data_IF_647685091853
#
_entry.id   IF_647685091853
#
_cell.length_a   1.000
_cell.length_b   1.000
_cell.length_c   1.000
_cell.angle_alpha   90.00
_cell.angle_beta   90.00
_cell.angle_gamma   90.00
#
_symmetry.space_group_name_H-M   'P 1'
#
loop_
_entity.id
_entity.type
_entity.pdbx_description
1 polymer ?
#
# COMPACT_ATOMS: atom_id res chain seq x y z
N UNK A 1 -17.29 -12.25 0.69
CA UNK A 1 -16.30 -11.55 1.24
C UNK A 1 -15.51 -10.55 0.05
N UNK A 2 -15.06 -11.25 -0.88
CA UNK A 2 -14.11 -10.01 -1.80
C UNK A 2 -15.27 -9.59 -2.66
N UNK A 3 -16.58 -9.62 -3.21
CA UNK A 3 -17.32 -8.79 -3.74
C UNK A 3 -17.60 -7.21 -2.49
N UNK A 4 -17.69 -7.60 -1.62
CA UNK A 4 -18.24 -6.45 -0.29
C UNK A 4 -16.84 -5.76 -0.34
N UNK A 5 -15.59 -6.64 -0.09
CA UNK A 5 -14.53 -5.68 0.50
C UNK A 5 -13.70 -4.92 -1.21
N UNK A 6 -14.21 -5.62 -2.02
CA UNK A 6 -13.64 -4.50 -3.73
C UNK A 6 -14.80 -3.42 -3.69
N UNK A 7 -16.14 -3.44 -3.33
CA UNK A 7 -17.54 -2.74 -3.58
C UNK A 7 -17.25 -1.58 -2.24
N UNK A 8 -16.60 -1.91 -1.06
CA UNK A 8 -16.24 -1.19 0.26
C UNK A 8 -15.26 -0.02 -0.21
N UNK A 9 -13.95 -0.61 -0.50
CA UNK A 9 -12.87 -0.39 -1.37
C UNK A 9 -13.16 1.21 -2.34
N UNK A 10 -14.47 0.61 -3.60
CA UNK A 10 -14.66 1.56 -4.80
C UNK A 10 -15.48 2.87 -4.21
N UNK A 11 -16.57 2.71 -3.13
CA UNK A 11 -17.24 3.67 -2.15
C UNK A 11 -16.71 4.66 -1.62
N UNK A 12 -15.03 4.27 -1.28
CA UNK A 12 -14.37 5.49 -1.18
C UNK A 12 -13.57 5.62 -1.91
N UNK A 13 -13.28 5.70 -3.33
CA UNK A 13 -12.64 5.57 -4.08
C UNK A 13 -11.27 5.01 -4.03
N UNK A 14 -10.92 4.08 -3.24
CA UNK A 14 -9.46 3.29 -2.67
C UNK A 14 -9.57 1.88 -3.82
N UNK A 15 -10.40 1.81 -4.91
CA UNK A 15 -10.32 1.30 -6.24
C UNK A 15 -10.79 1.88 -6.92
N UNK A 16 -10.92 2.23 -8.57
CA UNK A 16 -11.41 2.48 -9.77
C UNK A 16 -12.88 1.29 -9.51
N UNK A 17 -13.65 1.73 -10.04
CA UNK A 17 -14.82 0.87 -10.65
C UNK A 17 -14.20 -0.39 -11.96
N UNK A 18 -14.44 -1.42 -11.49
CA UNK A 18 -13.88 -2.72 -12.60
C UNK A 18 -12.24 -2.54 -12.51
N UNK A 19 -11.27 -2.32 -11.73
CA UNK A 19 -9.89 -1.82 -11.70
C UNK A 19 -9.96 -3.68 -11.31
N UNK A 20 -10.70 -4.27 -10.35
CA UNK A 20 -10.33 -5.45 -9.93
C UNK A 20 -11.52 -6.39 -9.72
N UNK A 21 -12.03 -7.41 -10.02
CA UNK A 21 -12.94 -8.64 -10.26
C UNK A 21 -12.59 -9.93 -8.93
N UNK A 22 -13.92 -9.81 -8.40
CA UNK A 22 -13.99 -10.94 -7.41
C UNK A 22 -13.55 -12.55 -7.98
N UNK A 23 -13.75 -12.25 -9.35
CA UNK A 23 -12.74 -13.84 -9.92
C UNK A 23 -11.32 -13.50 -9.81
N UNK A 24 -10.81 -12.74 -10.38
CA UNK A 24 -9.23 -12.79 -10.39
C UNK A 24 -8.38 -12.29 -9.06
N UNK A 25 -9.16 -11.85 -7.89
CA UNK A 25 -9.09 -12.11 -6.69
C UNK A 25 -8.89 -13.20 -6.34
N UNK A 26 -9.80 -14.03 -6.29
CA UNK A 26 -10.20 -15.34 -6.22
C UNK A 26 -9.32 -16.73 -6.99
N UNK A 27 -9.04 -16.53 -8.00
CA UNK A 27 -7.95 -17.18 -8.84
C UNK A 27 -6.58 -16.91 -8.41
N UNK A 28 -6.08 -15.54 -8.28
CA UNK A 28 -4.93 -15.21 -7.31
C UNK A 28 -4.41 -15.91 -6.16
N UNK A 29 -5.45 -15.60 -5.11
CA UNK A 29 -5.30 -16.27 -3.40
C UNK A 29 -5.42 -18.06 -3.77
N UNK A 30 -6.74 -18.35 -4.46
CA UNK A 30 -6.01 -19.70 -4.67
C UNK A 30 -4.80 -20.62 -5.40
N UNK A 31 -4.11 -19.83 -6.26
CA UNK A 31 -2.56 -20.03 -6.38
C UNK A 31 -1.73 -20.10 -5.62
N UNK A 32 -1.67 -19.07 -4.49
CA UNK A 32 -0.64 -18.99 -3.55
C UNK A 32 -1.32 -20.06 -2.58
N UNK A 33 -2.33 -19.72 -2.36
CA UNK A 33 -2.57 -21.14 -0.73
C UNK A 33 -4.82 -21.61 -1.15
N UNK A 34 -4.62 -22.81 -1.75
CA UNK A 34 -5.62 -23.43 -2.38
C UNK A 34 -6.17 -24.30 -1.48
N UNK A 35 -7.45 -24.05 -1.49
CA UNK A 35 -8.54 -24.81 -0.85
C UNK A 35 -8.78 -24.37 0.53
N UNK A 36 -8.25 -22.90 0.63
CA UNK A 36 -9.13 -22.39 1.73
C UNK A 36 -10.27 -21.50 1.77
N UNK A 37 -10.94 -21.63 2.73
CA UNK A 37 -12.50 -20.33 2.76
C UNK A 37 -11.31 -18.80 2.71
N UNK A 38 -12.57 -18.12 2.22
CA UNK A 38 -12.19 -16.29 2.50
C UNK A 38 -12.79 -16.13 3.02
N UNK A 39 -12.29 -15.37 4.15
CA UNK A 39 -12.98 -14.42 5.02
C UNK A 39 -12.29 -13.11 5.06
N UNK A 40 -12.54 -11.97 5.45
CA UNK A 40 -12.59 -10.54 5.80
C UNK A 40 -10.31 -10.45 5.42
N UNK A 41 -10.32 -10.76 6.29
CA UNK A 41 -8.34 -10.80 6.15
C UNK A 41 -7.81 -11.42 4.94
N UNK A 42 -8.46 -12.56 4.67
CA UNK A 42 -7.88 -13.51 3.38
C UNK A 42 -8.99 -12.45 1.97
N UNK A 43 -9.72 -12.02 2.49
CA UNK A 43 -10.20 -10.65 1.35
C UNK A 43 -9.62 -10.14 1.40
N UNK A 44 -8.65 -9.10 2.02
CA UNK A 44 -7.65 -8.10 2.03
C UNK A 44 -6.37 -8.48 1.70
N UNK A 45 -6.31 -9.54 1.83
CA UNK A 45 -4.60 -10.29 1.69
C UNK A 45 -4.65 -10.36 0.36
N UNK A 46 -5.88 -10.98 -0.71
CA UNK A 46 -5.72 -11.54 -1.64
C UNK A 46 -5.97 -10.57 -3.00
N UNK A 47 -5.65 -8.73 -2.11
CA UNK A 47 -5.32 -7.72 -3.11
C UNK A 47 -3.27 -8.30 -3.09
N UNK A 48 -2.89 -8.46 -2.29
CA UNK A 48 -1.59 -8.92 -2.36
C UNK A 48 -0.90 -9.95 -3.23
N UNK A 49 -1.88 -11.36 -3.46
CA UNK A 49 -1.44 -11.99 -3.80
C UNK A 49 -1.76 -11.71 -5.74
N UNK A 50 -2.81 -11.08 -5.76
CA UNK A 50 -2.90 -10.40 -7.24
C UNK A 50 -2.05 -9.61 -7.88
N UNK A 51 -1.00 -8.50 -7.02
CA UNK A 51 -0.44 -7.51 -7.12
C UNK A 51 0.71 -8.59 -7.63
N UNK A 52 1.22 -9.68 -6.77
CA UNK A 52 2.72 -10.27 -6.61
C UNK A 52 2.74 -11.05 -7.61
N UNK A 53 1.69 -11.94 -8.31
CA UNK A 53 1.60 -12.55 -9.73
C UNK A 53 1.62 -11.11 -11.06
N UNK A 54 2.22 -10.23 -10.90
CA UNK A 54 2.34 -9.06 -11.80
C UNK A 54 0.72 -9.19 -12.32
N UNK A 55 -0.49 -9.41 -12.33
CA UNK A 55 -1.24 -9.22 -13.04
C UNK A 55 -2.27 -7.90 -13.27
N UNK A 56 -2.04 -6.96 -12.24
CA UNK A 56 -2.84 -5.80 -12.23
C UNK A 56 -1.92 -5.05 -11.23
N UNK A 57 -1.34 -3.89 -11.62
CA UNK A 57 -0.99 -2.32 -10.97
C UNK A 57 -2.29 -1.60 -10.62
N UNK A 58 -2.00 -2.02 -9.08
CA UNK A 58 -3.81 -1.02 -8.82
C UNK A 58 -2.75 -0.14 -8.09
N UNK A 59 -3.96 1.03 -9.01
CA UNK A 59 -3.33 2.00 -8.71
C UNK A 59 -2.93 3.74 -7.76
N UNK A 60 -4.21 2.39 -6.74
CA UNK A 60 -4.26 3.40 -5.23
C UNK A 60 -3.82 2.89 -3.79
N UNK A 61 -3.33 1.57 -4.45
CA UNK A 61 -2.69 0.51 -3.50
C UNK A 61 -1.43 0.02 -3.50
N UNK A 62 -0.67 0.33 -2.14
CA UNK A 62 0.71 -0.33 -1.59
C UNK A 62 0.88 -1.40 -0.55
N UNK A 63 1.64 -2.37 -1.46
CA UNK A 63 2.11 -3.46 -0.57
C UNK A 63 3.06 -3.14 -0.09
N UNK A 64 3.46 -3.54 1.26
CA UNK A 64 4.61 -3.24 1.96
C UNK A 64 4.96 -4.82 2.88
N UNK A 65 5.99 -5.12 2.50
CA UNK A 65 5.84 -6.73 2.94
C UNK A 65 6.76 -6.52 4.28
N UNK A 66 6.09 -7.08 5.45
CA UNK A 66 6.38 -7.81 6.84
C UNK A 66 7.59 -8.64 6.77
N UNK A 67 8.45 -8.37 7.59
CA UNK A 67 8.97 -9.95 8.00
C UNK A 67 10.63 -10.04 6.71
N UNK A 68 10.89 -9.05 5.82
CA UNK A 68 12.01 -9.37 4.41
C UNK A 68 12.93 -8.33 5.20
N UNK A 69 14.18 -8.42 4.35
CA UNK A 69 15.03 -7.35 4.57
C UNK A 69 14.79 -6.76 3.67
N UNK A 70 15.13 -5.35 3.80
CA UNK A 70 14.70 -3.94 3.32
C UNK A 70 16.25 -3.27 2.90
N UNK A 71 15.74 -3.31 1.53
CA UNK A 71 17.23 -2.67 0.66
C UNK A 71 16.70 -1.55 -0.15
N UNK A 72 17.88 -0.53 -0.56
CA UNK A 72 17.24 0.64 -1.61
C UNK A 72 16.34 0.39 -2.57
N UNK A 73 16.34 -0.97 -3.41
CA UNK A 73 15.57 -0.95 -4.31
C UNK A 73 14.17 -1.28 -3.66
N UNK A 74 13.28 -2.04 -2.74
CA UNK A 74 12.30 -2.21 -2.09
C UNK A 74 12.07 -1.02 -1.62
N UNK A 75 12.95 -0.26 -0.95
CA UNK A 75 12.08 1.01 -0.41
C UNK A 75 12.13 1.93 -1.46
N UNK A 76 12.58 1.96 -2.88
CA UNK A 76 12.21 2.75 -3.50
C UNK A 76 11.01 2.31 -4.48
N UNK A 77 10.49 0.99 -4.73
CA UNK A 77 9.27 0.11 -5.33
C UNK A 77 8.40 0.73 -3.87
N UNK A 78 8.48 1.09 -3.07
CA UNK A 78 7.30 1.27 -1.68
C UNK A 78 6.92 2.60 -1.61
N UNK A 79 8.09 3.88 -1.83
CA UNK A 79 8.01 4.99 -2.25
C UNK A 79 7.22 5.77 -3.38
N UNK A 80 7.87 4.85 -4.81
CA UNK A 80 6.73 4.94 -5.54
C UNK A 80 5.53 4.26 -6.01
N UNK A 81 5.17 3.25 -5.35
CA UNK A 81 3.83 3.11 -5.36
C UNK A 81 2.73 4.16 -3.92
N UNK A 82 3.29 4.22 -2.97
CA UNK A 82 2.68 5.30 -2.19
C UNK A 82 2.68 6.62 -3.25
N UNK A 83 3.64 7.06 -3.71
CA UNK A 83 3.57 8.12 -4.38
C UNK A 83 2.53 8.12 -5.72
N UNK A 84 2.65 7.05 -5.90
CA UNK A 84 1.29 6.73 -7.28
C UNK A 84 -0.39 6.72 -7.02
N UNK A 85 0.07 5.69 -5.88
CA UNK A 85 -1.65 6.16 -5.01
C UNK A 85 -1.98 7.09 -4.49
N UNK A 86 -1.10 8.36 -4.14
CA UNK A 86 -1.58 10.44 -4.15
C UNK A 86 -2.15 10.66 -5.43
N UNK A 87 -1.65 9.64 -6.43
CA UNK A 87 -1.75 10.49 -7.85
C UNK A 87 -0.47 11.35 -9.00
N UNK A 88 0.81 10.67 -7.97
CA UNK A 88 2.07 10.91 -8.84
C UNK A 88 3.10 9.70 -9.73
N UNK A 89 3.12 9.89 -10.44
CA UNK A 89 3.07 8.66 -11.71
C UNK A 89 4.76 8.71 -11.28
N UNK A 90 5.51 8.27 -10.32
CA UNK A 90 6.25 7.99 -10.38
C UNK A 90 6.86 6.48 -10.52
N UNK A 91 8.10 5.98 -10.63
CA UNK A 91 8.43 4.72 -10.81
C UNK A 91 9.60 4.21 -9.97
N UNK A 92 9.85 3.53 -9.79
CA UNK A 92 11.09 2.65 -8.68
C UNK A 92 12.58 3.56 -9.63
N UNK A 93 12.59 3.70 -10.79
CA UNK A 93 13.43 4.17 -11.22
C UNK A 93 13.97 5.62 -11.12
N UNK A 94 12.68 6.52 -10.47
CA UNK A 94 12.49 7.68 -10.61
C UNK A 94 13.37 8.30 -8.88
N UNK A 95 13.49 6.98 -8.34
CA UNK A 95 13.80 7.39 -6.69
C UNK A 95 14.58 6.64 -6.74
N UNK A 96 15.71 7.96 -5.66
CA UNK A 96 17.11 8.14 -5.27
C UNK A 96 17.35 6.98 -4.11
N UNK A 97 17.62 6.37 -3.62
CA UNK A 97 17.62 5.60 -1.93
C UNK A 97 19.57 5.79 -1.51
N UNK A 98 19.43 6.66 -0.60
CA UNK A 98 20.74 6.51 0.18
C UNK A 98 20.49 6.04 1.82
N UNK A 99 21.36 4.50 1.78
CA UNK A 99 20.85 3.99 2.94
C UNK A 99 22.08 3.99 4.03
N UNK A 100 22.13 3.81 5.01
CA UNK A 100 23.35 4.46 6.19
C UNK A 100 24.33 3.51 5.47
N UNK A 101 25.71 3.67 6.14
CA UNK A 101 26.61 2.74 6.16
C UNK A 101 26.37 1.44 6.09
N UNK A 102 27.21 0.71 5.71
CA UNK A 102 27.48 -1.32 5.99
C UNK A 102 26.64 -1.54 6.93
N UNK A 103 25.23 -2.05 6.12
CA UNK A 103 24.95 -2.62 7.06
C UNK A 103 23.73 -2.42 8.22
N UNK A 104 24.14 -1.65 9.05
CA UNK A 104 23.61 -0.41 10.38
C UNK A 104 22.59 0.16 9.89
N UNK A 105 21.83 0.01 11.02
CA UNK A 105 20.54 0.84 10.96
C UNK A 105 20.91 2.20 11.52
N UNK A 106 20.06 3.08 11.18
CA UNK A 106 20.32 5.02 11.10
C UNK A 106 19.11 5.24 10.08
N UNK A 107 19.83 6.56 9.74
CA UNK A 107 18.67 7.29 8.47
C UNK A 107 18.60 6.68 6.95
N UNK A 108 17.80 6.59 6.67
CA UNK A 108 17.71 6.24 4.96
C UNK A 108 17.55 7.80 4.41
N UNK A 109 17.96 8.03 3.61
CA UNK A 109 17.38 9.48 2.70
C UNK A 109 16.79 8.89 1.15
N UNK A 110 15.25 9.48 1.41
CA UNK A 110 15.11 8.89 0.14
C UNK A 110 14.93 10.55 -0.80
N UNK A 111 14.99 10.43 -2.03
CA UNK A 111 14.78 11.75 -2.90
C UNK A 111 14.25 11.20 -4.04
N UNK A 112 13.34 12.25 -4.68
CA UNK A 112 12.53 12.13 -5.58
C UNK A 112 11.94 13.16 -6.43
N UNK A 113 11.00 13.56 -7.41
CA UNK A 113 11.00 15.00 -8.38
C UNK A 113 9.37 14.81 -8.63
N UNK A 114 8.39 15.96 -7.78
CA UNK A 114 7.26 15.74 -8.16
C UNK A 114 6.79 17.00 -8.65
N UNK A 115 6.54 17.43 -9.78
CA UNK A 115 5.97 18.82 -10.49
C UNK A 115 7.55 19.46 -10.84
N UNK A 116 8.54 18.45 -11.06
CA UNK A 116 9.55 19.39 -11.17
C UNK A 116 10.28 19.75 -10.32
N UNK A 117 10.25 19.60 -9.36
CA UNK A 117 10.90 19.85 -7.80
C UNK A 117 11.31 18.74 -7.03
N UNK A 118 12.82 18.47 -6.86
CA UNK A 118 13.27 17.58 -5.86
C UNK A 118 12.96 18.12 -4.72
N UNK A 119 11.96 16.61 -4.09
CA UNK A 119 11.52 16.78 -2.67
C UNK A 119 12.65 15.38 -2.07
N UNK A 120 12.82 15.46 -0.93
CA UNK A 120 13.53 14.41 -0.05
C UNK A 120 13.07 14.49 1.24
N UNK A 121 12.65 12.92 1.79
CA UNK A 121 12.56 12.43 3.18
C UNK A 121 13.45 11.60 3.77
N UNK A 122 13.15 11.46 5.11
CA UNK A 122 14.02 10.89 5.60
C UNK A 122 13.20 9.75 6.38
N UNK A 123 14.38 8.41 6.46
CA UNK A 123 12.92 7.63 7.27
C UNK A 123 14.14 6.71 8.20
N UNK A 124 13.27 6.14 9.06
CA UNK A 124 14.17 5.15 9.82
C UNK A 124 14.44 3.99 9.49
N UNK A 125 15.37 3.14 9.24
CA UNK A 125 16.18 1.89 8.37
C UNK A 125 16.61 1.17 9.57
N UNK A 126 15.58 0.13 9.42
CA UNK A 126 15.54 -1.13 10.73
C UNK A 126 16.41 -2.73 9.81
N UNK A 127 16.28 -2.82 9.01
CA UNK A 127 16.76 -4.14 8.00
C UNK A 127 15.73 -4.85 7.75
N UNK A 128 15.12 -4.89 8.83
CA UNK A 128 14.20 -6.49 8.69
C UNK A 128 12.71 -6.11 9.01
N UNK A 129 12.68 -4.48 9.18
CA UNK A 129 11.17 -3.77 9.23
C UNK A 129 10.71 -2.83 8.18
N UNK A 130 9.71 -2.64 7.73
CA UNK A 130 9.22 -1.44 7.46
C UNK A 130 9.56 -0.09 8.28
N UNK A 131 10.15 0.92 7.48
CA UNK A 131 10.12 2.41 8.13
C UNK A 131 8.91 2.83 8.75
N UNK A 132 8.75 2.70 10.10
CA UNK A 132 7.24 2.96 10.60
C UNK A 132 7.23 4.65 10.26
N UNK A 133 8.12 5.50 10.00
CA UNK A 133 7.90 6.85 9.68
C UNK A 133 7.71 7.06 8.07
N UNK A 134 8.33 6.11 7.06
CA UNK A 134 8.54 6.35 5.71
C UNK A 134 6.87 7.09 5.41
N UNK A 135 5.83 5.85 5.43
CA UNK A 135 4.86 5.86 5.35
C UNK A 135 3.83 7.49 5.63
N UNK A 136 4.40 8.02 6.87
CA UNK A 136 3.92 9.40 7.37
C UNK A 136 4.40 10.34 6.64
N UNK A 137 5.55 10.16 5.70
CA UNK A 137 6.40 11.28 5.70
C UNK A 137 5.94 11.27 3.93
N UNK A 138 5.26 10.15 3.25
CA UNK A 138 4.92 10.30 2.11
C UNK A 138 3.70 10.92 2.30
N UNK A 139 2.76 10.78 3.01
CA UNK A 139 1.37 11.28 2.80
C UNK A 139 0.80 12.94 2.93
N UNK A 140 2.66 13.36 3.44
CA UNK A 140 2.27 15.28 3.14
C UNK A 140 2.44 14.99 1.78
N UNK A 141 2.79 14.70 1.02
CA UNK A 141 2.59 14.99 -0.95
C UNK A 141 1.20 14.99 -1.55
N UNK A 142 0.38 14.28 -0.15
CA UNK A 142 -0.91 13.82 -1.31
C UNK A 142 -0.99 15.97 -1.79
N UNK A 143 -2.07 15.20 -2.72
CA UNK A 143 -2.53 16.59 -4.20
C UNK A 143 -3.75 17.31 -3.39
N UNK A 144 -3.45 18.32 -3.61
CA UNK A 144 -4.63 19.81 -3.10
C UNK A 144 -5.51 19.52 -4.13
N UNK A 145 -5.89 18.96 -5.28
CA UNK A 145 -6.75 19.30 -5.90
C UNK A 145 -7.60 17.81 -6.04
N UNK A 146 -7.05 16.28 -5.33
CA UNK A 146 -7.35 15.61 -5.56
C UNK A 146 -7.20 14.72 -4.15
N UNK A 147 -7.46 15.37 -2.80
CA UNK A 147 -7.58 15.26 -1.63
C UNK A 147 -7.44 13.50 -1.17
N UNK A 148 -6.33 13.00 -1.05
CA UNK A 148 -6.44 11.63 -0.40
C UNK A 148 -5.92 11.29 0.75
N UNK A 149 -6.63 10.21 1.48
CA UNK A 149 -5.84 9.70 2.70
C UNK A 149 -5.29 8.53 2.92
N UNK A 150 -4.02 8.19 3.38
CA UNK A 150 -3.36 6.88 3.67
C UNK A 150 -4.28 6.00 4.39
N UNK A 151 -4.99 5.15 3.86
CA UNK A 151 -4.85 4.04 5.05
C UNK A 151 -4.19 2.79 5.23
N UNK A 152 -3.94 2.16 6.28
CA UNK A 152 -3.31 0.96 6.64
C UNK A 152 -4.39 -0.39 6.64
N UNK A 153 -3.99 -1.42 6.61
CA UNK A 153 -4.85 -2.32 7.09
C UNK A 153 -3.47 -3.76 7.48
N UNK A 154 -3.76 -4.20 8.48
CA UNK A 154 -2.89 -5.62 8.66
C UNK A 154 -3.58 -6.78 8.23
N UNK A 155 -3.95 -7.47 6.97
CA UNK A 155 -4.48 -9.03 6.91
C UNK A 155 -3.80 -9.81 7.09
N UNK A 156 -2.06 -9.57 8.13
CA UNK A 156 -1.95 -10.84 8.21
C UNK A 156 -0.39 -10.59 8.54
N UNK A 157 0.48 -11.54 9.06
CA UNK A 157 2.29 -11.59 9.27
C UNK A 157 2.97 -11.12 8.00
N UNK A 158 2.43 -11.27 6.62
CA UNK A 158 3.61 -11.54 5.86
C UNK A 158 3.23 -9.40 4.92
N UNK A 159 2.24 -8.93 4.81
CA UNK A 159 1.83 -7.96 4.16
C UNK A 159 0.98 -6.76 5.06
N UNK A 160 1.97 -5.61 4.64
CA UNK A 160 0.71 -4.39 5.29
C UNK A 160 0.45 -3.99 4.03
N UNK A 161 -1.24 -3.52 4.20
CA UNK A 161 -1.61 -3.29 2.94
C UNK A 161 -1.73 -1.69 2.74
N UNK A 162 -1.32 -0.66 2.26
CA UNK A 162 -2.03 0.66 2.32
C UNK A 162 -2.88 1.21 1.25
N UNK A 163 -4.15 1.38 1.00
CA UNK A 163 -4.57 2.20 0.32
C UNK A 163 -4.66 3.80 0.12
N UNK A 164 -4.74 4.43 -0.76
CA UNK A 164 -5.16 6.33 -0.61
C UNK A 164 -6.86 6.42 -0.48
N UNK A 165 -7.54 6.84 -0.07
CA UNK A 165 -9.31 6.86 -0.20
C UNK A 165 -9.39 8.25 -0.03
N UNK A 166 -10.52 8.45 -0.39
CA UNK A 166 -11.09 10.01 -0.10
C UNK A 166 -10.62 10.25 1.30
N UNK A 167 -10.30 11.16 1.36
CA UNK A 167 -10.22 11.95 2.72
C UNK A 167 -11.58 12.36 3.60
N UNK A 168 -11.35 11.77 4.91
CA UNK A 168 -12.40 11.69 5.78
C UNK A 168 -13.48 10.45 5.71
N UNK A 169 -13.10 9.36 4.83
CA UNK A 169 -13.94 8.23 4.46
C UNK A 169 -13.15 7.04 5.39
N UNK A 170 -12.58 7.03 5.81
CA UNK A 170 -12.41 5.58 6.59
C UNK A 170 -13.49 5.33 7.67
N UNK A 171 -14.59 5.85 8.54
CA UNK A 171 -15.22 5.09 8.71
C UNK A 171 -16.29 4.85 8.23
N UNK A 172 -16.52 5.54 6.83
CA UNK A 172 -17.54 4.77 5.87
C UNK A 172 -16.84 3.24 5.24
N UNK A 173 -15.41 3.31 4.83
CA UNK A 173 -14.79 1.96 4.57
C UNK A 173 -15.04 1.35 5.23
N UNK A 174 -14.99 1.06 6.71
CA UNK A 174 -14.94 0.44 7.85
C UNK A 174 -16.46 -0.22 8.12
N UNK A 175 -17.24 1.02 7.97
CA UNK A 175 -18.72 0.43 8.42
C UNK A 175 -19.21 -0.25 7.31
N UNK A 176 -18.84 -0.22 6.34
CA UNK A 176 -19.11 -1.71 4.99
C UNK A 176 -18.86 -2.83 5.28
N UNK A 177 -17.35 -2.88 5.48
CA UNK A 177 -16.84 -4.43 5.91
C UNK A 177 -17.98 -4.93 6.64
N UNK A 178 -17.99 -6.27 6.74
CA UNK A 178 -18.66 -6.98 7.50
C UNK A 178 -17.41 -7.72 8.79
N UNK A 179 -17.19 -6.94 9.23
CA UNK A 179 -16.26 -7.18 10.78
C UNK A 179 -16.17 -6.47 12.29
N UNK A 180 -16.27 -7.30 13.03
CA UNK A 180 -16.81 -6.86 14.82
C UNK A 180 -15.71 -5.64 14.94
N UNK A 181 -14.95 -5.69 13.92
CA UNK A 181 -13.38 -4.28 14.49
C UNK A 181 -13.14 -3.52 12.98
N UNK A 182 -12.70 -2.76 13.59
CA UNK A 182 -12.00 -1.52 12.56
C UNK A 182 -10.78 -2.38 11.87
N UNK A 183 -10.89 -2.83 10.22
CA UNK A 183 -9.99 -3.11 9.92
C UNK A 183 -8.67 -2.27 8.95
N UNK A 184 -9.37 -0.82 8.40
CA UNK A 184 -8.44 0.10 8.10
C UNK A 184 -7.95 0.68 8.98
N UNK A 185 -6.93 1.81 9.55
CA UNK A 185 -6.68 2.58 10.37
C UNK A 185 -5.86 3.67 10.13
N UNK A 186 -5.53 4.96 10.36
CA UNK A 186 -4.99 5.59 9.79
C UNK A 186 -3.59 5.24 9.62
N UNK A 187 -3.03 6.14 8.55
CA UNK A 187 -1.52 5.44 8.24
C UNK A 187 -0.09 6.76 9.20
#
# INVERSE_FOLDING_TARGET
MLTATIAALEAVDGLNSGEVDAISLWKAVQEIDPGYAIGIHEAINSFAALHDLARANIGRMTFVPAHTEYDGPLLAEITASVLTSLGHPLRREDIVVTLPADGKQGTASIAFSIAGRTETVECSYLWKYPPADLIPALKRFSRRDDPRQLVGADPGDQTLLYVAIREGSIGHLNGLLPADTELFYEA
#
